data_IF_935872441377
#
_entry.id   IF_935872441377
#
_cell.length_a   1.000
_cell.length_b   1.000
_cell.length_c   1.000
_cell.angle_alpha   90.00
_cell.angle_beta   90.00
_cell.angle_gamma   90.00
#
_symmetry.space_group_name_H-M   'P 1'
#
loop_
_entity.id
_entity.type
_entity.pdbx_description
1 polymer ?
#
# COMPACT_ATOMS: atom_id res chain seq x y z
N UNK A 1 6.70 -25.29 20.66
CA UNK A 1 6.66 -23.14 20.42
C UNK A 1 7.36 -23.10 19.05
N UNK A 2 6.26 -22.70 18.32
CA UNK A 2 7.04 -22.21 16.61
C UNK A 2 8.33 -20.70 17.18
N UNK A 3 9.22 -20.61 17.27
CA UNK A 3 10.06 -19.36 17.15
C UNK A 3 9.43 -18.42 16.48
N UNK A 4 9.85 -17.36 17.16
CA UNK A 4 9.05 -15.70 16.55
C UNK A 4 10.12 -15.61 15.14
N UNK A 5 9.70 -14.92 14.47
CA UNK A 5 10.35 -14.41 12.95
C UNK A 5 10.66 -13.37 13.08
N UNK A 6 12.31 -13.67 13.35
CA UNK A 6 13.18 -11.62 13.60
C UNK A 6 13.32 -11.06 11.99
N UNK A 7 12.69 -9.81 11.94
CA UNK A 7 13.20 -9.35 11.16
C UNK A 7 14.45 -8.52 10.53
N UNK A 8 14.55 -9.09 9.59
CA UNK A 8 16.41 -8.87 9.47
C UNK A 8 16.49 -7.72 9.35
N UNK A 9 15.92 -6.64 7.98
CA UNK A 9 15.52 -5.53 7.76
C UNK A 9 14.27 -4.92 7.73
N UNK A 10 14.23 -3.73 7.65
CA UNK A 10 13.48 -2.89 6.89
C UNK A 10 12.90 -1.13 7.81
N UNK A 11 11.96 -0.67 7.28
CA UNK A 11 11.75 0.28 7.81
C UNK A 11 9.83 0.95 8.47
N UNK A 12 9.88 1.49 9.59
CA UNK A 12 8.81 1.49 9.74
C UNK A 12 8.31 3.19 9.90
N UNK A 13 6.90 3.78 9.85
CA UNK A 13 6.15 4.70 10.92
C UNK A 13 4.94 4.46 11.47
N UNK A 14 5.20 5.25 12.88
CA UNK A 14 4.21 4.69 13.34
C UNK A 14 3.33 6.35 13.41
N UNK A 15 1.89 6.17 13.30
CA UNK A 15 0.91 7.26 13.16
C UNK A 15 -0.12 7.37 14.40
N UNK A 16 -0.01 8.19 15.23
CA UNK A 16 -1.09 8.63 16.05
C UNK A 16 -2.20 9.17 15.01
N UNK A 17 -3.64 8.33 15.36
CA UNK A 17 -4.66 8.64 14.56
C UNK A 17 -5.70 9.83 15.39
N UNK A 18 -6.89 9.62 15.14
CA UNK A 18 -7.65 10.18 15.79
C UNK A 18 -8.07 8.98 17.10
N UNK A 19 -8.81 9.64 18.06
CA UNK A 19 -9.22 8.94 18.98
C UNK A 19 -8.28 7.86 19.60
N UNK A 20 -6.97 8.29 19.76
CA UNK A 20 -5.91 7.17 20.58
C UNK A 20 -5.27 5.90 19.55
N UNK A 21 -6.29 6.20 18.27
CA UNK A 21 -5.66 4.89 17.55
C UNK A 21 -4.09 5.10 17.14
N UNK A 22 -3.59 4.00 16.55
CA UNK A 22 -2.11 4.08 16.18
C UNK A 22 -2.11 3.41 14.53
N UNK A 23 -1.33 3.81 13.39
CA UNK A 23 -1.12 3.08 12.60
C UNK A 23 0.07 2.86 12.89
N UNK A 24 0.15 1.41 12.38
CA UNK A 24 1.92 0.19 12.04
C UNK A 24 1.50 0.40 10.36
N UNK A 25 2.49 0.66 9.93
CA UNK A 25 2.90 0.96 8.59
C UNK A 25 4.58 0.75 7.88
N UNK A 26 4.91 0.14 6.89
CA UNK A 26 6.26 0.24 6.21
C UNK A 26 6.30 -1.26 5.99
N UNK A 27 7.88 -1.72 5.66
CA UNK A 27 8.54 -2.44 5.08
C UNK A 27 9.31 -3.47 5.73
N UNK A 28 9.25 -4.98 5.97
CA UNK A 28 9.80 -5.90 6.91
C UNK A 28 9.98 -6.60 5.60
N UNK A 29 11.89 -7.41 6.00
CA UNK A 29 12.13 -8.31 5.20
C UNK A 29 11.83 -9.59 6.19
N UNK A 30 11.53 -10.49 6.20
CA UNK A 30 11.17 -11.72 6.64
C UNK A 30 11.44 -12.86 5.84
N UNK A 31 12.59 -13.22 6.39
CA UNK A 31 13.55 -14.18 5.17
C UNK A 31 12.59 -15.55 5.54
N UNK A 32 12.31 -16.72 5.19
CA UNK A 32 12.02 -17.62 5.20
C UNK A 32 10.82 -17.94 6.20
N UNK A 33 10.12 -16.63 5.65
CA UNK A 33 8.54 -16.92 6.28
C UNK A 33 7.71 -17.19 4.79
N UNK A 34 6.56 -17.80 5.14
CA UNK A 34 5.70 -17.63 4.04
C UNK A 34 4.23 -16.99 4.72
N UNK A 35 4.39 -15.95 4.24
CA UNK A 35 3.15 -15.11 4.44
C UNK A 35 2.15 -15.30 3.40
N UNK A 36 0.57 -15.41 3.87
CA UNK A 36 -0.67 -15.02 3.35
C UNK A 36 -0.71 -13.63 3.03
N UNK A 37 -0.76 -13.26 1.88
CA UNK A 37 -0.95 -11.75 1.66
C UNK A 37 -2.50 -11.38 2.01
N UNK A 38 -2.64 -10.23 2.92
CA UNK A 38 -3.98 -10.02 4.02
C UNK A 38 -4.53 -10.79 4.85
N UNK A 39 -3.86 -12.05 4.81
CA UNK A 39 -3.67 -12.39 6.00
C UNK A 39 -3.69 -11.64 7.46
N UNK A 40 -3.77 -12.10 8.72
CA UNK A 40 -3.78 -11.83 9.67
C UNK A 40 -2.48 -12.13 10.70
N UNK A 41 -1.78 -11.30 11.49
CA UNK A 41 -0.61 -11.71 11.64
C UNK A 41 -0.42 -11.03 13.56
N UNK A 42 0.21 -11.44 14.23
CA UNK A 42 0.82 -10.60 15.16
C UNK A 42 2.27 -10.39 15.32
N UNK A 43 2.55 -9.15 15.56
CA UNK A 43 3.65 -8.72 15.71
C UNK A 43 3.97 -7.84 17.16
N UNK A 44 4.89 -8.64 18.07
CA UNK A 44 5.48 -8.39 18.96
C UNK A 44 6.41 -6.93 19.06
N UNK A 45 5.98 -6.10 19.65
CA UNK A 45 6.86 -4.82 19.47
C UNK A 45 6.97 -4.53 21.54
N UNK A 46 8.73 -4.58 21.93
CA UNK A 46 8.82 -4.66 22.73
C UNK A 46 9.59 -3.66 23.59
N UNK A 47 9.75 -2.38 24.01
CA UNK A 47 11.42 -1.59 24.17
C UNK A 47 11.72 -1.25 22.65
N UNK A 48 12.93 -1.81 22.12
CA UNK A 48 13.40 -1.96 20.99
C UNK A 48 13.40 -2.93 20.11
N UNK A 49 12.44 -3.97 20.46
CA UNK A 49 12.29 -5.46 20.15
C UNK A 49 10.98 -5.29 18.97
N UNK A 50 11.35 -5.95 17.66
CA UNK A 50 10.32 -6.31 16.98
C UNK A 50 10.04 -7.91 16.18
N UNK A 51 9.53 -8.74 16.76
CA UNK A 51 9.41 -9.49 16.32
C UNK A 51 8.10 -10.38 15.68
N UNK A 52 7.83 -11.36 14.40
CA UNK A 52 6.59 -11.75 14.05
C UNK A 52 6.35 -13.42 14.84
N UNK A 53 5.08 -13.12 15.15
CA UNK A 53 4.61 -14.86 15.72
C UNK A 53 3.74 -15.24 14.74
N UNK A 54 5.03 -16.56 14.22
CA UNK A 54 4.88 -17.54 13.06
C UNK A 54 2.99 -17.86 13.05
N UNK A 55 2.55 -17.90 11.70
CA UNK A 55 1.22 -18.46 11.52
C UNK A 55 -0.21 -17.35 11.08
N UNK A 56 -0.90 -17.57 10.47
CA UNK A 56 -1.56 -16.46 10.24
C UNK A 56 -3.03 -16.69 11.83
N UNK A 57 -3.71 -15.60 11.69
CA UNK A 57 -4.52 -15.70 13.17
C UNK A 57 -6.02 -15.20 12.34
N UNK A 58 -6.00 -14.83 11.17
CA UNK A 58 -7.20 -15.03 10.67
C UNK A 58 -6.96 -15.01 9.20
N UNK A 59 -8.15 -14.93 8.34
CA UNK A 59 -8.12 -14.28 6.74
C UNK A 59 -8.66 -13.55 6.61
N UNK A 60 -8.49 -12.32 5.53
CA UNK A 60 -8.79 -10.89 5.22
C UNK A 60 -10.57 -11.66 4.47
N UNK A 61 -11.48 -10.69 5.13
CA UNK A 61 -12.54 -10.91 4.80
C UNK A 61 -13.19 -10.63 3.38
N UNK A 62 -14.03 -11.80 2.47
CA UNK A 62 -13.82 -11.93 1.07
C UNK A 62 -14.19 -10.01 0.41
N UNK A 63 -14.77 -9.73 1.22
CA UNK A 63 -15.83 -8.52 0.58
C UNK A 63 -14.46 -7.60 0.44
N UNK A 64 -13.41 -7.78 1.50
CA UNK A 64 -12.10 -6.56 1.86
C UNK A 64 -11.48 -6.98 0.37
N UNK A 65 -11.02 -8.22 -0.02
CA UNK A 65 -9.99 -8.52 -1.15
C UNK A 65 -10.16 -7.47 -2.29
N UNK A 66 -8.55 -7.29 -2.51
CA UNK A 66 -8.16 -6.07 -3.07
C UNK A 66 -8.65 -4.47 -3.41
N UNK A 67 -9.39 -4.06 -2.03
CA UNK A 67 -9.52 -3.00 -1.71
C UNK A 67 -8.66 -2.14 -1.48
N UNK A 68 -7.79 -2.49 -1.38
CA UNK A 68 -6.35 -1.84 -0.70
C UNK A 68 -5.95 -1.56 0.35
N UNK A 69 -4.73 -0.50 1.16
CA UNK A 69 -4.75 -0.62 2.31
C UNK A 69 -5.62 0.43 2.87
N UNK A 70 -5.82 1.44 2.29
CA UNK A 70 -6.97 2.12 2.74
C UNK A 70 -8.34 2.01 3.32
N UNK A 71 -8.60 1.37 2.54
CA UNK A 71 -9.69 0.35 3.03
C UNK A 71 -9.73 -0.47 3.98
N UNK A 72 -8.23 -0.99 4.64
CA UNK A 72 -8.50 -2.00 5.48
C UNK A 72 -7.78 -1.29 6.46
N UNK A 73 -7.29 -0.29 6.69
CA UNK A 73 -7.10 0.63 7.69
C UNK A 73 -8.40 1.57 8.28
N UNK A 74 -9.27 1.25 7.81
CA UNK A 74 -10.95 1.80 8.05
C UNK A 74 -11.65 1.30 8.52
N UNK A 75 -11.55 -0.61 8.13
CA UNK A 75 -12.21 -1.60 7.87
C UNK A 75 -12.17 -2.18 9.26
N UNK A 76 -13.35 -2.86 10.00
CA UNK A 76 -13.55 -3.21 11.66
C UNK A 76 -12.86 -4.91 11.20
N UNK A 77 -11.68 -4.85 11.36
CA UNK A 77 -11.12 -6.65 11.07
C UNK A 77 -10.01 -6.39 12.10
N UNK A 78 -9.33 -5.51 12.79
CA UNK A 78 -8.58 -5.16 13.48
C UNK A 78 -8.72 -5.65 15.00
N UNK A 79 -7.93 -7.14 15.08
CA UNK A 79 -8.06 -7.78 16.55
C UNK A 79 -6.88 -6.77 17.38
N UNK A 80 -7.51 -6.34 18.96
CA UNK A 80 -6.57 -6.18 19.92
C UNK A 80 -6.17 -7.66 20.23
N UNK A 81 -5.06 -7.89 20.99
CA UNK A 81 -4.23 -8.66 21.45
C UNK A 81 -4.69 -7.97 23.13
N UNK A 82 -4.91 -8.94 24.33
CA UNK A 82 -4.78 -9.06 25.56
C UNK A 82 -3.44 -8.92 26.40
N UNK A 83 -2.48 -9.24 25.31
CA UNK A 83 -0.94 -9.08 25.58
C UNK A 83 -0.63 -7.89 25.91
N UNK A 84 0.39 -6.92 26.20
CA UNK A 84 1.20 -6.13 25.71
C UNK A 84 1.85 -6.38 24.64
N UNK A 85 2.19 -5.03 23.88
CA UNK A 85 2.94 -5.28 22.99
C UNK A 85 2.69 -6.10 21.72
N UNK A 86 1.39 -6.94 21.67
CA UNK A 86 1.11 -7.61 20.75
C UNK A 86 0.33 -6.71 19.80
N UNK A 87 0.72 -6.67 18.46
CA UNK A 87 -0.28 -5.43 17.82
C UNK A 87 -0.55 -6.72 16.17
N UNK A 88 -1.73 -6.82 15.91
CA UNK A 88 -2.21 -7.52 14.78
C UNK A 88 -2.02 -6.32 13.25
N UNK A 89 -0.85 -7.39 12.57
CA UNK A 89 -0.56 -6.76 11.26
C UNK A 89 -1.08 -7.75 10.30
N UNK A 90 -1.02 -7.25 9.35
CA UNK A 90 -1.56 -7.44 8.06
C UNK A 90 -0.36 -7.63 6.56
N UNK A 91 -0.23 -7.92 5.68
CA UNK A 91 1.07 -7.73 4.46
C UNK A 91 0.52 -7.38 3.38
N UNK A 92 0.95 -7.17 2.67
CA UNK A 92 1.05 -7.19 1.07
C UNK A 92 2.18 -7.14 0.65
N UNK A 93 2.59 -7.80 -0.89
CA UNK A 93 3.95 -8.21 -0.99
C UNK A 93 4.41 -6.99 -1.78
N UNK A 94 5.76 -6.94 -1.57
CA UNK A 94 6.33 -5.77 -1.76
C UNK A 94 7.83 -6.41 -2.62
N UNK A 95 7.70 -7.18 -3.58
CA UNK A 95 8.76 -7.78 -4.18
C UNK A 95 9.00 -9.24 -3.10
N UNK A 96 10.49 -9.02 -3.15
CA UNK A 96 10.82 -10.00 -1.73
C UNK A 96 10.59 -9.54 -0.55
N UNK A 97 9.67 -8.63 -0.19
CA UNK A 97 9.89 -8.04 0.94
C UNK A 97 8.53 -8.02 1.39
N UNK A 98 8.04 -7.25 2.57
CA UNK A 98 6.10 -7.25 2.85
C UNK A 98 6.14 -5.87 3.26
N UNK A 99 5.42 -5.07 2.69
CA UNK A 99 4.67 -4.31 3.04
C UNK A 99 3.78 -4.75 4.42
N UNK A 100 3.88 -3.83 5.63
CA UNK A 100 3.29 -4.43 7.10
C UNK A 100 2.74 -3.42 7.09
N UNK A 101 1.47 -3.26 7.88
CA UNK A 101 0.68 -2.64 8.58
C UNK A 101 -0.43 -3.40 9.33
N UNK A 102 -0.72 -2.05 10.25
CA UNK A 102 -1.52 -3.05 11.44
C UNK A 102 -2.70 -1.27 12.07
N UNK A 103 -3.56 -1.74 12.85
CA UNK A 103 -4.62 -0.31 13.55
C UNK A 103 -4.48 -0.89 14.55
N UNK A 104 -3.97 -0.24 15.94
CA UNK A 104 -4.19 -0.44 17.28
C UNK A 104 -4.85 0.61 17.70
N UNK A 105 -5.83 0.35 18.70
CA UNK A 105 -6.61 1.00 19.54
C UNK A 105 -5.86 1.10 21.14
N UNK A 106 -4.61 1.14 20.64
CA UNK A 106 -3.38 1.58 21.49
C UNK A 106 -2.52 2.44 21.38
N UNK A 107 -1.94 3.16 22.15
CA UNK A 107 -0.97 3.70 21.78
C UNK A 107 0.44 2.65 21.73
N UNK A 108 0.87 2.83 20.35
CA UNK A 108 2.30 1.95 20.10
C UNK A 108 3.68 2.74 20.19
N UNK A 109 4.50 2.17 20.24
CA UNK A 109 5.90 2.37 21.12
C UNK A 109 6.35 3.80 21.11
N UNK A 110 7.00 4.65 21.96
CA UNK A 110 7.66 5.90 22.00
C UNK A 110 7.27 6.79 20.89
N UNK A 111 6.78 7.61 21.31
CA UNK A 111 7.15 8.78 20.45
C UNK A 111 5.97 10.05 21.17
N UNK A 112 6.24 11.38 21.60
CA UNK A 112 5.48 11.92 21.87
C UNK A 112 4.96 13.13 20.46
N UNK A 113 5.56 12.76 19.82
CA UNK A 113 4.95 13.26 17.67
C UNK A 113 3.98 12.45 16.85
N UNK A 114 3.38 12.96 16.47
CA UNK A 114 2.21 12.74 15.64
C UNK A 114 2.58 11.42 14.70
N UNK A 115 3.71 11.27 14.39
CA UNK A 115 4.72 10.50 13.46
C UNK A 115 6.09 9.94 14.17
N UNK A 116 6.33 8.49 14.39
CA UNK A 116 7.63 8.44 14.46
C UNK A 116 7.98 7.16 13.18
N UNK A 117 9.31 7.49 12.89
CA UNK A 117 10.21 6.46 12.04
C UNK A 117 11.37 5.92 12.68
N UNK A 118 11.39 4.38 12.59
CA UNK A 118 12.47 3.74 13.10
C UNK A 118 12.96 3.11 11.38
N UNK A 119 14.33 2.55 11.40
CA UNK A 119 14.87 1.70 10.96
C UNK A 119 14.67 -0.20 11.09
N UNK A 120 14.53 -0.73 10.98
CA UNK A 120 14.68 -1.85 11.54
C UNK A 120 16.70 -2.98 11.49
N UNK A 121 16.67 -3.37 12.22
CA UNK A 121 17.80 -4.74 11.86
C UNK A 121 17.91 -5.37 12.71
N UNK A 122 17.99 -6.57 12.24
CA UNK A 122 17.61 -7.92 13.19
C UNK A 122 16.92 -8.16 14.89
N UNK A 123 15.49 -7.44 14.07
CA UNK A 123 14.70 -7.07 15.04
C UNK A 123 14.71 -6.12 16.00
N UNK A 124 15.79 -5.56 15.84
CA UNK A 124 15.27 -4.12 16.59
C UNK A 124 15.49 -2.86 15.89
N UNK A 125 14.51 -2.14 16.17
CA UNK A 125 13.92 -1.04 15.89
C UNK A 125 14.64 0.59 16.61
N UNK A 126 15.10 0.67 15.40
CA UNK A 126 16.27 2.16 16.28
C UNK A 126 15.57 3.56 15.35
N UNK A 127 15.13 4.60 16.64
CA UNK A 127 14.94 5.61 15.74
C UNK A 127 15.34 6.65 14.88
N UNK A 128 14.44 7.03 13.86
CA UNK A 128 15.45 7.98 12.96
C UNK A 128 14.55 9.17 12.65
N UNK A 129 15.36 10.14 12.33
CA UNK A 129 14.72 11.16 11.48
C UNK A 129 13.45 11.11 10.50
N UNK A 130 12.27 11.97 10.50
CA UNK A 130 11.81 11.56 9.37
C UNK A 130 12.27 11.91 7.85
N UNK A 131 12.30 11.15 7.06
CA UNK A 131 12.42 10.79 5.76
C UNK A 131 12.41 11.80 4.81
N UNK A 132 10.87 12.23 5.23
CA UNK A 132 10.28 13.67 4.38
C UNK A 132 9.06 13.69 5.61
N UNK A 133 8.04 14.96 5.39
CA UNK A 133 7.12 15.70 6.05
C UNK A 133 6.22 14.58 5.91
N UNK A 134 5.38 14.34 6.67
CA UNK A 134 4.12 13.02 6.33
C UNK A 134 2.96 13.99 6.58
N UNK A 135 2.78 15.29 6.85
CA UNK A 135 2.05 15.71 7.61
C UNK A 135 0.60 16.19 6.62
N UNK A 136 -0.57 15.95 7.52
CA UNK A 136 -1.70 15.36 6.03
C UNK A 136 -1.59 14.77 5.34
N UNK A 137 -0.94 13.74 5.31
CA UNK A 137 -0.74 13.00 3.59
C UNK A 137 -1.40 11.72 4.24
N UNK A 138 -2.47 11.01 3.32
CA UNK A 138 -2.76 9.73 3.86
C UNK A 138 -2.17 8.43 3.62
N UNK A 139 -2.19 7.16 4.44
CA UNK A 139 -1.36 5.89 4.19
C UNK A 139 -0.94 5.74 3.05
N UNK A 140 -1.89 5.80 1.85
CA UNK A 140 -1.26 5.51 0.95
C UNK A 140 -0.42 6.35 -0.15
N UNK A 141 -0.34 7.59 0.72
CA UNK A 141 0.35 8.28 0.08
C UNK A 141 2.15 8.37 0.92
N UNK A 142 1.68 8.46 2.11
CA UNK A 142 3.24 8.04 2.70
C UNK A 142 3.77 6.64 1.95
N UNK A 143 3.19 5.84 1.56
CA UNK A 143 4.13 4.27 1.27
C UNK A 143 4.23 4.62 -0.26
N UNK A 144 3.22 5.47 -1.05
CA UNK A 144 3.91 5.28 -2.59
C UNK A 144 4.42 6.55 -3.39
N UNK A 145 4.32 7.51 -2.07
CA UNK A 145 4.96 9.44 -3.07
C UNK A 145 6.37 9.36 -3.02
N UNK A 146 6.91 8.36 -1.93
CA UNK A 146 8.33 8.47 -1.72
C UNK A 146 8.82 7.46 -1.77
N UNK A 147 10.58 7.70 -2.60
CA UNK A 147 11.15 5.96 -2.80
C UNK A 147 11.73 5.90 -1.43
N UNK A 148 11.32 5.55 -0.21
CA UNK A 148 12.09 5.45 0.77
C UNK A 148 12.05 4.07 1.96
N UNK A 149 11.18 3.03 1.19
CA UNK A 149 11.34 2.22 2.12
C UNK A 149 12.54 1.38 1.28
N UNK A 150 13.26 0.40 2.22
CA UNK A 150 14.62 -0.33 2.03
C UNK A 150 14.19 -1.30 1.51
N UNK A 151 14.60 -1.76 -0.09
CA UNK A 151 14.79 -2.65 -0.57
C UNK A 151 16.01 -3.88 -0.28
N UNK A 152 15.99 -5.08 -0.53
CA UNK A 152 16.81 -6.31 -0.01
C UNK A 152 18.27 -5.71 -0.75
N UNK A 153 18.36 -5.19 -1.29
CA UNK A 153 19.55 -4.51 -2.07
C UNK A 153 20.18 -3.30 -1.68
N UNK A 154 19.49 -2.91 -1.10
CA UNK A 154 19.78 -1.40 -0.91
C UNK A 154 19.64 0.06 -0.87
N UNK A 155 18.64 -0.76 -2.32
CA UNK A 155 18.04 0.98 -2.74
C UNK A 155 17.00 0.83 -2.04
N UNK A 156 16.54 2.68 -2.17
CA UNK A 156 14.77 2.65 -1.72
C UNK A 156 13.62 2.83 -2.25
N UNK A 157 12.80 2.26 -2.19
CA UNK A 157 11.60 2.35 -3.45
C UNK A 157 10.55 2.55 -2.27
N UNK A 158 9.48 2.32 -3.14
CA UNK A 158 7.45 2.79 -2.88
C UNK A 158 6.91 1.63 -2.73
N UNK A 159 6.46 1.60 -1.85
CA UNK A 159 5.34 0.53 -1.26
C UNK A 159 4.30 0.29 -2.11
N UNK A 160 3.69 -1.05 -2.29
CA UNK A 160 2.24 -0.72 -3.54
C UNK A 160 1.59 -1.27 -2.08
N UNK A 161 0.08 -0.37 -2.86
CA UNK A 161 -1.05 -0.46 -1.95
C UNK A 161 -2.26 -1.68 -1.83
N UNK A 162 -2.31 -2.22 -3.30
CA UNK A 162 -3.35 -3.14 -2.92
C UNK A 162 -2.33 -4.65 -3.59
N UNK A 163 -3.29 -5.73 -2.96
CA UNK A 163 -2.51 -6.90 -2.93
C UNK A 163 -2.68 -7.60 -4.72
N UNK A 164 -1.13 -8.64 -4.90
CA UNK A 164 -0.37 -8.45 -5.91
C UNK A 164 -1.94 -9.04 -6.62
N UNK A 165 -2.27 -10.18 -6.26
CA UNK A 165 -3.42 -10.59 -6.97
C UNK A 165 -4.32 -9.43 -7.78
N UNK A 166 -4.62 -8.33 -7.38
CA UNK A 166 -5.92 -7.51 -7.74
C UNK A 166 -4.97 -6.15 -8.55
N UNK A 167 -3.56 -6.04 -8.96
CA UNK A 167 -2.77 -5.17 -9.07
C UNK A 167 -3.55 -5.29 -10.72
N UNK A 168 -3.58 -6.05 -11.74
CA UNK A 168 -3.62 -6.43 -12.67
C UNK A 168 -5.20 -6.29 -12.93
N UNK A 169 -6.32 -6.05 -12.29
CA UNK A 169 -7.37 -5.53 -12.52
C UNK A 169 -7.82 -3.72 -12.06
N UNK A 170 -6.74 -3.99 -11.41
CA UNK A 170 -6.51 -1.95 -11.49
C UNK A 170 -6.24 -1.35 -12.93
N UNK A 171 -4.82 -2.08 -13.16
CA UNK A 171 -4.24 -1.85 -14.29
C UNK A 171 -5.56 -1.53 -15.74
N UNK A 172 -5.94 -3.10 -16.00
CA UNK A 172 -7.34 -3.30 -16.98
C UNK A 172 -8.33 -1.83 -16.61
N UNK A 173 -8.59 -1.51 -15.84
CA UNK A 173 -9.29 -0.37 -15.41
C UNK A 173 -8.57 1.19 -15.93
N UNK A 174 -7.37 1.41 -16.12
CA UNK A 174 -7.17 2.39 -16.17
C UNK A 174 -6.65 2.80 -17.84
N UNK A 175 -6.42 1.34 -18.42
CA UNK A 175 -6.21 0.86 -19.49
C UNK A 175 -8.07 1.68 -20.70
N UNK A 176 -9.01 0.72 -19.83
CA UNK A 176 -10.29 0.87 -20.28
C UNK A 176 -10.88 2.89 -20.59
N UNK A 177 -10.80 3.17 -19.46
CA UNK A 177 -10.43 4.56 -18.90
C UNK A 177 -9.74 5.43 -20.00
N UNK A 178 -8.20 5.26 -20.46
CA UNK A 178 -7.35 5.81 -21.40
C UNK A 178 -7.97 5.46 -22.95
N UNK A 179 -9.07 4.49 -23.12
CA UNK A 179 -9.59 4.37 -24.79
C UNK A 179 -10.70 5.03 -24.27
N UNK A 180 -11.42 5.58 -23.22
CA UNK A 180 -12.09 6.16 -23.40
C UNK A 180 -11.71 7.61 -23.50
N UNK A 181 -11.03 8.20 -23.32
CA UNK A 181 -10.14 9.32 -23.53
C UNK A 181 -9.77 9.61 -24.49
N UNK A 182 -9.27 8.33 -24.95
CA UNK A 182 -8.73 8.37 -27.16
C UNK A 182 -10.29 8.20 -27.53
N UNK A 183 -11.35 7.95 -26.79
CA UNK A 183 -12.83 8.21 -27.72
C UNK A 183 -13.29 7.12 -28.15
N UNK A 184 -12.44 5.75 -28.04
CA UNK A 184 -12.57 4.51 -28.75
C UNK A 184 -13.37 3.48 -28.23
N UNK A 185 -13.46 3.63 -26.85
CA UNK A 185 -15.10 3.11 -25.69
C UNK A 185 -15.73 4.89 -25.46
N UNK A 186 -17.16 4.15 -25.33
CA UNK A 186 -17.52 5.14 -24.52
C UNK A 186 -17.88 4.58 -22.97
N UNK A 187 -17.99 5.36 -21.96
CA UNK A 187 -17.99 5.07 -20.29
C UNK A 187 -18.96 4.02 -20.27
N UNK A 188 -19.99 3.54 -21.14
CA UNK A 188 -21.00 3.18 -20.55
C UNK A 188 -20.64 1.77 -21.23
N UNK A 189 -19.54 1.78 -22.29
CA UNK A 189 -18.67 0.38 -22.91
C UNK A 189 -17.70 -0.39 -21.86
N UNK A 190 -17.18 0.97 -21.41
CA UNK A 190 -16.31 0.14 -20.61
C UNK A 190 -17.04 0.39 -19.11
N UNK A 191 -18.20 0.69 -18.60
CA UNK A 191 -18.85 0.12 -17.58
C UNK A 191 -19.17 -1.42 -17.28
N UNK A 192 -19.63 -1.46 -18.90
CA UNK A 192 -20.04 -2.86 -19.02
C UNK A 192 -19.07 -4.11 -19.00
N UNK A 193 -18.11 -3.80 -19.61
CA UNK A 193 -16.44 -4.56 -19.70
C UNK A 193 -16.31 -5.02 -18.04
N UNK A 194 -16.09 -4.08 -17.40
CA UNK A 194 -15.85 -4.26 -16.10
C UNK A 194 -17.01 -5.16 -15.04
N UNK A 195 -18.34 -4.85 -15.46
CA UNK A 195 -19.31 -5.96 -14.96
C UNK A 195 -18.88 -6.93 -15.42
N UNK A 196 -18.82 -7.23 -16.18
CA UNK A 196 -18.40 -8.42 -17.04
C UNK A 196 -17.39 -9.41 -16.06
N UNK A 197 -16.24 -8.61 -16.18
CA UNK A 197 -15.28 -9.53 -14.88
C UNK A 197 -15.33 -9.43 -13.85
N UNK A 198 -15.28 -10.71 -12.89
CA UNK A 198 -15.76 -11.05 -11.74
C UNK A 198 -15.03 -10.19 -11.12
N UNK A 199 -13.31 -10.27 -11.19
CA UNK A 199 -12.81 -9.32 -10.15
C UNK A 199 -12.60 -7.66 -10.18
N UNK A 200 -13.21 -7.06 -11.24
CA UNK A 200 -13.75 -5.67 -11.34
C UNK A 200 -15.28 -5.73 -10.76
N UNK A 201 -15.90 -6.75 -10.82
CA UNK A 201 -17.52 -7.23 -10.42
C UNK A 201 -17.47 -7.06 -8.74
N UNK A 202 -16.58 -8.01 -8.12
CA UNK A 202 -16.38 -7.75 -6.65
C UNK A 202 -15.57 -6.67 -6.24
N UNK A 203 -14.93 -5.77 -6.44
CA UNK A 203 -14.72 -4.53 -6.21
C UNK A 203 -15.01 -3.28 -6.71
N UNK A 204 -16.55 -3.61 -7.48
CA UNK A 204 -17.30 -2.03 -7.59
C UNK A 204 -16.61 -1.37 -8.80
N UNK A 205 -15.64 -1.27 -9.30
CA UNK A 205 -14.69 -0.94 -10.36
C UNK A 205 -15.84 -0.29 -11.49
N UNK A 206 -17.00 -0.64 -11.66
CA UNK A 206 -17.57 0.05 -13.12
C UNK A 206 -18.52 1.16 -11.83
N UNK A 207 -18.64 1.03 -10.67
CA UNK A 207 -19.48 2.22 -10.17
C UNK A 207 -18.52 3.82 -10.33
N UNK A 208 -19.39 4.64 -10.62
CA UNK A 208 -18.04 5.41 -10.77
C UNK A 208 -17.01 5.42 -11.64
N UNK A 209 -17.07 4.53 -12.83
CA UNK A 209 -16.12 5.21 -13.86
C UNK A 209 -16.36 6.83 -13.93
N UNK A 210 -15.07 7.44 -13.98
CA UNK A 210 -15.25 9.04 -13.89
C UNK A 210 -15.85 9.12 -15.10
N UNK A 211 -17.04 10.09 -14.69
CA UNK A 211 -17.17 11.28 -16.16
C UNK A 211 -16.40 12.03 -16.25
N UNK A 212 -15.38 12.22 -15.20
CA UNK A 212 -14.36 13.21 -15.68
C UNK A 212 -13.69 12.66 -16.76
N UNK A 213 -13.84 13.60 -17.80
CA UNK A 213 -13.36 13.85 -19.00
C UNK A 213 -12.13 14.28 -19.17
N UNK A 214 -11.66 14.95 -17.98
CA UNK A 214 -9.59 15.59 -18.10
C UNK A 214 -9.28 14.13 -17.54
N UNK A 215 -9.78 13.26 -16.39
CA UNK A 215 -8.95 12.51 -16.01
C UNK A 215 -8.56 11.26 -17.03
N UNK A 216 -9.59 10.93 -17.86
CA UNK A 216 -9.76 10.06 -18.87
C UNK A 216 -8.82 10.44 -19.97
N UNK A 217 -8.48 11.51 -20.30
CA UNK A 217 -7.79 12.36 -21.14
C UNK A 217 -6.33 12.22 -20.98
N UNK A 218 -5.87 12.38 -19.51
CA UNK A 218 -4.79 12.16 -19.10
C UNK A 218 -4.35 10.63 -19.05
N UNK A 219 -5.63 9.83 -18.42
CA UNK A 219 -5.12 8.50 -18.81
C UNK A 219 -4.53 8.13 -20.20
N UNK A 220 -4.89 8.51 -21.56
CA UNK A 220 -5.14 8.63 -22.60
C UNK A 220 -3.49 9.25 -23.13
N UNK A 221 -2.89 10.14 -22.31
CA UNK A 221 -2.35 11.04 -22.50
C UNK A 221 -1.09 10.11 -22.12
N UNK A 222 -0.94 9.99 -20.63
CA UNK A 222 -0.17 8.83 -19.46
C UNK A 222 0.29 7.51 -20.89
N UNK A 223 -0.71 6.46 -21.34
CA UNK A 223 -0.50 5.30 -22.19
C UNK A 223 0.20 6.00 -22.76
N UNK A 224 -0.31 6.65 -23.86
CA UNK A 224 0.91 7.22 -25.19
C UNK A 224 2.44 7.48 -25.01
N UNK A 225 2.70 7.99 -23.39
CA UNK A 225 4.06 8.12 -22.83
C UNK A 225 4.86 6.95 -22.39
N UNK A 226 3.57 5.91 -22.52
CA UNK A 226 4.16 4.66 -21.87
C UNK A 226 4.50 4.70 -20.08
N UNK A 227 3.25 5.58 -19.21
CA UNK A 227 3.33 5.57 -18.48
C UNK A 227 2.22 4.79 -17.67
N UNK A 228 1.50 3.90 -18.32
CA UNK A 228 0.30 3.30 -17.46
C UNK A 228 0.67 1.97 -17.31
N UNK A 229 1.42 1.87 -16.05
CA UNK A 229 1.87 0.56 -16.05
C UNK A 229 1.75 -0.33 -15.31
N UNK A 230 1.61 -1.32 -14.27
CA UNK A 230 1.21 -2.26 -13.36
C UNK A 230 1.31 -1.59 -11.94
N UNK A 231 0.69 -1.47 -10.85
CA UNK A 231 1.06 -1.03 -9.86
C UNK A 231 2.17 -1.48 -8.98
N UNK A 232 3.59 -1.68 -9.31
CA UNK A 232 4.30 -2.18 -8.33
C UNK A 232 5.08 -1.31 -7.24
N UNK A 233 6.24 -1.44 -7.32
CA UNK A 233 7.64 -1.18 -6.52
C UNK A 233 7.55 0.20 -7.22
N UNK A 234 8.55 0.81 -6.87
CA UNK A 234 9.32 1.95 -8.06
C UNK A 234 10.80 2.11 -7.40
N UNK A 235 11.86 2.20 -7.71
CA UNK A 235 12.74 2.70 -7.23
C UNK A 235 12.84 4.33 -7.73
N UNK A 236 13.96 4.99 -6.77
CA UNK A 236 13.75 6.54 -6.96
C UNK A 236 13.43 6.83 -8.67
N UNK A 237 14.60 6.24 -9.21
CA UNK A 237 14.86 6.92 -10.32
C UNK A 237 13.29 6.26 -11.62
N UNK A 238 12.58 5.31 -11.32
CA UNK A 238 11.32 5.02 -11.46
C UNK A 238 10.38 6.01 -11.15
N UNK A 239 10.10 6.03 -9.94
CA UNK A 239 9.13 7.48 -8.94
C UNK A 239 9.36 8.60 -10.26
N UNK A 240 10.62 8.82 -10.37
CA UNK A 240 11.19 10.52 -11.28
C UNK A 240 10.73 10.28 -12.31
N UNK A 241 11.15 9.71 -12.97
CA UNK A 241 10.89 8.76 -14.56
C UNK A 241 8.94 9.06 -14.36
N UNK A 242 8.45 8.50 -13.84
CA UNK A 242 7.21 8.33 -13.92
C UNK A 242 6.12 9.50 -13.28
N UNK A 243 6.43 10.43 -12.83
CA UNK A 243 6.20 11.93 -12.46
C UNK A 243 6.38 12.97 -13.38
N UNK A 244 7.97 13.11 -14.34
CA UNK A 244 8.00 13.47 -15.48
C UNK A 244 6.89 13.15 -16.44
N UNK A 245 7.01 11.55 -16.70
CA UNK A 245 5.50 11.42 -17.54
C UNK A 245 4.28 11.88 -17.18
N UNK A 246 3.84 11.49 -15.65
CA UNK A 246 2.34 12.23 -15.18
C UNK A 246 2.14 13.50 -15.49
N UNK A 247 3.46 14.53 -15.27
CA UNK A 247 3.26 15.89 -15.54
C UNK A 247 3.28 16.25 -16.88
N UNK A 248 3.87 15.17 -17.85
CA UNK A 248 3.92 15.70 -19.43
C UNK A 248 2.12 15.17 -19.76
N UNK A 249 2.04 13.81 -19.31
CA UNK A 249 0.31 13.88 -19.89
C UNK A 249 -0.46 15.07 -19.16
N UNK A 250 -0.99 14.96 -18.28
CA UNK A 250 -1.39 16.48 -17.60
C UNK A 250 -1.32 17.37 -18.51
N UNK A 251 -0.08 18.30 -18.78
CA UNK A 251 0.03 19.00 -19.76
C UNK A 251 -0.81 18.46 -21.01
N UNK A 252 -0.14 17.98 -22.02
CA UNK A 252 -0.79 16.99 -22.98
C UNK A 252 -2.44 17.01 -22.91
N UNK A 253 -3.00 16.54 -22.01
CA UNK A 253 -4.33 15.95 -21.75
C UNK A 253 -5.34 17.93 -21.77
N UNK A 254 -4.42 18.69 -21.48
CA UNK A 254 -5.19 20.47 -21.19
C UNK A 254 -4.90 20.87 -22.33
N UNK A 255 -4.48 20.08 -23.72
CA UNK A 255 -4.21 20.64 -24.92
C UNK A 255 -5.24 20.47 -26.08
N UNK A 256 -6.17 19.12 -24.93
CA UNK A 256 -7.01 18.49 -26.51
C UNK A 256 -8.27 19.22 -26.05
#
# INVERSE_FOLDING_TARGET
MKSFVIPKAGRLVFRQLAAGCSLFLGCLDLPGCDIEEGAGYFLYLSGDRLALVPGAINKLPDALKGMGLSSYVKAAIWRESVEHGLVMVRFICAGSRWMAFGVSQRKLLGGQDVHTWFDISDGRATSIAAPFDAVGMACTQVVHQHAVWPSGDGSFTTLPVVERAWRDIYTKKSHLLADVGDGILSIESASTLLKADPQAAHLGLWSGLSQDRDYCAYLSCLRKLGGLDRPEMMTADELTRYEKLSSEAIRMSLEV
#
